data_IF_756703090490
#
_entry.id   IF_756703090490
#
_cell.length_a   1.000
_cell.length_b   1.000
_cell.length_c   1.000
_cell.angle_alpha   90.00
_cell.angle_beta   90.00
_cell.angle_gamma   90.00
#
_symmetry.space_group_name_H-M   'P 1'
#
loop_
_entity.id
_entity.type
_entity.pdbx_description
1 polymer ?
#
# COMPACT_ATOMS: atom_id res chain seq x y z
N UNK A 1 -43.06 9.48 22.04
CA UNK A 1 -42.28 9.01 20.52
C UNK A 1 -40.99 9.65 20.51
N UNK A 2 -39.96 8.36 20.37
CA UNK A 2 -38.56 8.90 20.21
C UNK A 2 -38.20 8.80 18.76
N UNK A 3 -37.99 10.76 18.37
CA UNK A 3 -37.27 10.94 17.19
C UNK A 3 -35.96 10.41 16.89
N UNK A 4 -35.90 9.22 15.89
CA UNK A 4 -34.64 8.69 15.69
C UNK A 4 -33.66 9.75 14.55
N UNK A 5 -32.30 10.55 14.91
CA UNK A 5 -31.85 10.58 14.17
C UNK A 5 -31.31 10.38 13.09
N UNK A 6 -31.95 10.42 11.91
CA UNK A 6 -31.25 9.83 10.53
C UNK A 6 -29.89 10.46 9.92
N UNK A 7 -28.35 10.36 10.14
CA UNK A 7 -28.03 10.49 9.70
C UNK A 7 -27.87 10.71 8.33
N UNK A 8 -28.18 11.50 7.92
CA UNK A 8 -27.89 11.55 5.96
C UNK A 8 -26.67 11.72 5.58
N UNK A 9 -25.97 11.30 4.58
CA UNK A 9 -24.96 11.63 4.43
C UNK A 9 -23.33 11.32 5.26
N UNK A 10 -23.11 10.21 4.66
CA UNK A 10 -21.84 9.84 4.13
C UNK A 10 -21.69 9.09 2.71
N UNK A 11 -21.29 10.20 1.80
CA UNK A 11 -21.31 9.99 0.69
C UNK A 11 -20.00 9.01 0.85
N UNK A 12 -19.83 8.15 0.65
CA UNK A 12 -18.29 7.09 0.31
C UNK A 12 -18.37 7.79 -1.03
N UNK A 13 -17.41 8.58 -1.34
CA UNK A 13 -16.80 8.80 -2.57
C UNK A 13 -15.74 7.60 -3.23
N UNK A 14 -16.85 6.91 -3.70
CA UNK A 14 -16.47 5.81 -4.64
C UNK A 14 -15.96 7.12 -6.08
N UNK A 15 -14.56 7.15 -5.68
CA UNK A 15 -13.98 8.11 -7.22
C UNK A 15 -14.44 7.33 -8.69
N UNK A 16 -15.36 7.76 -9.58
CA UNK A 16 -15.84 7.35 -10.82
C UNK A 16 -14.67 6.91 -11.61
N UNK A 17 -13.45 7.74 -11.44
CA UNK A 17 -12.48 7.11 -12.21
C UNK A 17 -11.61 6.15 -11.93
N UNK A 18 -11.96 4.94 -12.66
CA UNK A 18 -11.63 3.30 -12.71
C UNK A 18 -10.07 3.41 -12.91
N UNK A 19 -9.32 4.29 -12.88
CA UNK A 19 -8.22 4.25 -13.33
C UNK A 19 -8.03 3.52 -14.89
N UNK A 20 -6.96 3.54 -15.40
CA UNK A 20 -6.83 3.08 -16.66
C UNK A 20 -6.34 1.62 -16.61
N UNK A 21 -6.63 0.32 -17.25
CA UNK A 21 -6.05 -1.02 -17.33
C UNK A 21 -5.17 -1.05 -18.12
N UNK A 22 -4.26 -2.04 -17.66
CA UNK A 22 -2.68 -2.02 -18.51
C UNK A 22 -3.07 -3.29 -19.32
N UNK A 23 -2.56 -3.05 -20.68
CA UNK A 23 -2.96 -4.06 -21.31
C UNK A 23 -1.79 -5.27 -21.29
N UNK A 24 -1.64 -6.24 -22.03
CA UNK A 24 -0.45 -7.58 -21.52
C UNK A 24 0.67 -7.13 -21.64
N UNK A 25 1.70 -6.67 -20.75
CA UNK A 25 3.04 -6.58 -21.13
C UNK A 25 3.45 -5.61 -21.00
N UNK A 26 1.96 -4.51 -21.00
CA UNK A 26 2.04 -2.99 -20.96
C UNK A 26 2.64 -2.82 -19.19
N UNK A 27 3.45 -1.49 -19.11
CA UNK A 27 3.82 -1.20 -17.81
C UNK A 27 3.89 0.18 -17.73
N UNK A 28 3.67 0.89 -16.56
CA UNK A 28 3.75 1.97 -15.89
C UNK A 28 4.46 2.33 -14.62
N UNK A 29 5.11 3.53 -14.35
CA UNK A 29 5.96 3.74 -13.97
C UNK A 29 5.09 5.11 -12.86
N UNK A 30 5.46 5.34 -11.47
CA UNK A 30 5.01 5.65 -10.89
C UNK A 30 5.48 6.51 -9.69
N UNK A 31 5.61 7.58 -9.10
CA UNK A 31 6.53 7.76 -8.17
C UNK A 31 5.77 8.26 -6.73
N UNK A 32 6.18 7.14 -5.55
CA UNK A 32 5.59 6.84 -4.33
C UNK A 32 5.82 7.93 -3.24
N UNK A 33 5.36 8.48 -2.20
CA UNK A 33 6.04 9.03 -1.08
C UNK A 33 5.22 8.02 -0.06
N UNK A 34 6.01 7.76 1.21
CA UNK A 34 5.93 7.00 2.26
C UNK A 34 4.65 7.83 2.91
N UNK A 35 4.91 9.12 2.80
CA UNK A 35 3.86 10.32 3.32
C UNK A 35 2.10 10.65 2.80
N UNK A 36 2.12 9.69 1.88
CA UNK A 36 0.69 9.42 0.82
C UNK A 36 -0.12 8.49 1.47
N UNK A 37 -1.08 9.08 2.17
CA UNK A 37 -1.68 7.91 2.73
C UNK A 37 -2.75 7.12 1.64
N UNK A 38 -3.07 7.68 1.32
CA UNK A 38 -3.74 6.77 0.07
C UNK A 38 -3.18 6.77 -1.22
N UNK A 39 -2.30 6.72 -2.27
CA UNK A 39 -1.63 6.95 -3.02
C UNK A 39 -2.50 6.45 -4.60
N UNK A 40 -3.31 6.73 -5.03
CA UNK A 40 -3.95 6.79 -6.17
C UNK A 40 -3.23 6.73 -7.47
N UNK A 41 -2.53 5.30 -7.76
CA UNK A 41 -2.09 5.03 -9.12
C UNK A 41 -2.43 5.31 -10.40
N UNK A 42 -3.92 5.58 -10.39
CA UNK A 42 -4.72 5.81 -11.80
C UNK A 42 -4.57 4.33 -12.66
N UNK A 43 -4.08 3.26 -12.32
CA UNK A 43 -4.33 2.27 -13.01
C UNK A 43 -5.72 0.97 -12.01
N UNK A 44 -6.32 0.55 -13.37
CA UNK A 44 -7.26 -0.35 -13.23
C UNK A 44 -7.04 -2.03 -13.22
N UNK A 45 -6.73 -2.60 -11.39
CA UNK A 45 -6.24 -3.84 -11.87
C UNK A 45 -7.22 -4.62 -12.16
N UNK A 46 -7.09 -5.77 -12.71
CA UNK A 46 -8.40 -7.04 -13.26
C UNK A 46 -8.32 -8.04 -12.97
N UNK A 47 -9.28 -7.94 -12.43
CA UNK A 47 -9.83 -9.73 -11.47
C UNK A 47 -8.88 -10.85 -12.16
N UNK A 48 -8.16 -11.25 -11.35
CA UNK A 48 -7.66 -12.93 -11.77
C UNK A 48 -6.34 -12.04 -12.64
N UNK A 49 -5.97 -10.83 -13.43
CA UNK A 49 -4.63 -10.78 -13.92
C UNK A 49 -3.46 -10.75 -13.11
N UNK A 50 -2.39 -11.22 -13.52
CA UNK A 50 -0.97 -11.30 -12.97
C UNK A 50 -0.20 -9.71 -13.12
N UNK A 51 0.03 -9.58 -12.34
CA UNK A 51 0.77 -7.81 -12.03
C UNK A 51 2.62 -8.45 -11.73
N UNK A 52 3.21 -7.91 -11.65
CA UNK A 52 4.49 -7.48 -11.53
C UNK A 52 5.21 -5.66 -10.91
N UNK A 53 5.33 -6.12 -9.51
CA UNK A 53 5.37 -4.93 -9.37
C UNK A 53 7.30 -4.65 -8.57
N UNK A 54 7.93 -3.58 -9.94
CA UNK A 54 9.30 -3.54 -9.21
C UNK A 54 9.22 -1.72 -8.67
N UNK A 55 10.51 -1.98 -7.55
CA UNK A 55 10.78 -0.71 -6.68
C UNK A 55 12.04 -0.40 -6.33
N UNK A 56 12.25 0.65 -7.11
CA UNK A 56 13.64 1.29 -6.64
C UNK A 56 12.94 2.13 -5.18
N UNK A 57 13.92 2.44 -4.71
CA UNK A 57 13.61 3.05 -3.14
C UNK A 57 14.91 4.01 -3.67
N UNK A 58 14.93 5.49 -3.49
CA UNK A 58 15.24 7.07 -3.92
C UNK A 58 15.51 7.22 -3.08
N UNK A 59 14.87 7.32 -2.05
CA UNK A 59 15.68 8.09 -0.44
C UNK A 59 14.92 6.55 0.92
N UNK A 60 15.82 6.95 1.52
CA UNK A 60 15.40 6.07 2.78
C UNK A 60 13.85 6.09 3.63
N UNK A 61 13.37 5.04 3.90
CA UNK A 61 12.15 5.15 4.79
C UNK A 61 12.42 5.49 6.19
N UNK A 62 11.92 6.40 6.50
CA UNK A 62 11.67 6.77 8.33
C UNK A 62 10.38 7.45 8.95
N UNK A 63 10.18 6.38 9.35
CA UNK A 63 9.17 7.07 10.63
C UNK A 63 8.81 7.67 11.81
N UNK A 64 8.76 8.95 11.53
CA UNK A 64 9.16 9.89 12.59
C UNK A 64 10.84 10.27 12.86
N UNK A 65 11.34 9.41 13.75
CA UNK A 65 12.78 9.15 13.92
C UNK A 65 13.24 7.72 13.88
N UNK A 66 12.24 6.63 13.58
CA UNK A 66 12.40 5.25 13.40
C UNK A 66 13.02 5.11 11.96
N UNK A 67 14.44 5.24 12.15
CA UNK A 67 14.91 4.81 10.58
C UNK A 67 15.79 3.61 10.11
N UNK A 68 15.35 2.49 11.11
CA UNK A 68 16.32 1.48 11.02
C UNK A 68 15.01 -0.34 11.13
N UNK A 69 15.38 -0.90 10.79
CA UNK A 69 14.63 -2.06 11.24
C UNK A 69 15.28 -2.94 12.06
N UNK A 70 14.64 -4.07 12.52
CA UNK A 70 15.48 -5.35 13.39
C UNK A 70 16.86 -5.52 13.19
N UNK A 71 17.03 -5.52 12.37
CA UNK A 71 17.74 -6.04 11.77
C UNK A 71 19.20 -5.33 11.88
N UNK A 72 18.96 -3.68 12.38
CA UNK A 72 19.84 -2.50 12.17
C UNK A 72 19.95 -1.79 10.52
N UNK A 73 19.66 -2.37 9.72
CA UNK A 73 19.41 -1.96 8.25
C UNK A 73 18.54 -0.61 8.27
N UNK A 74 18.61 0.14 7.18
CA UNK A 74 18.08 1.27 6.84
C UNK A 74 16.57 0.95 6.18
N UNK A 75 15.26 1.46 6.54
CA UNK A 75 13.95 0.69 6.45
C UNK A 75 14.05 1.06 4.59
N UNK A 76 12.97 -0.40 4.58
CA UNK A 76 12.44 -0.57 3.27
C UNK A 76 11.19 -0.65 2.90
N UNK A 77 10.66 -1.39 1.68
CA UNK A 77 9.33 -1.47 0.91
C UNK A 77 8.67 -2.70 2.38
N UNK A 78 9.57 -3.24 3.17
CA UNK A 78 8.85 -4.60 3.64
C UNK A 78 8.97 -4.07 5.41
N UNK A 79 9.08 -2.90 5.49
CA UNK A 79 9.10 -1.94 7.03
C UNK A 79 9.71 -2.66 7.99
N UNK A 80 9.37 -2.70 9.58
CA UNK A 80 10.09 -2.99 10.53
C UNK A 80 9.16 -4.05 11.46
N UNK A 81 9.95 -4.02 12.31
CA UNK A 81 8.77 -5.62 13.06
C UNK A 81 8.24 -4.59 14.28
N UNK A 82 6.81 -5.21 14.77
CA UNK A 82 6.57 -4.72 16.25
C UNK A 82 7.49 -4.04 17.25
N UNK A 83 8.53 -5.26 17.24
CA UNK A 83 9.07 -5.14 18.43
C UNK A 83 10.37 -3.27 18.25
N UNK A 84 10.10 -2.83 17.68
CA UNK A 84 11.23 -1.31 16.86
C UNK A 84 10.33 -0.23 17.92
N UNK A 85 8.82 -0.47 17.40
CA UNK A 85 8.03 0.34 17.77
C UNK A 85 7.79 0.66 18.98
N UNK A 86 8.11 1.87 19.42
CA UNK A 86 8.27 2.39 21.30
C UNK A 86 7.02 2.59 21.69
N UNK A 87 5.63 2.37 21.20
CA UNK A 87 4.67 2.73 21.82
C UNK A 87 3.89 1.44 21.29
N UNK A 88 3.69 0.85 22.04
CA UNK A 88 2.56 -0.49 22.04
C UNK A 88 1.27 0.12 21.76
N UNK A 89 0.92 0.96 22.49
CA UNK A 89 -0.82 1.89 21.84
C UNK A 89 -0.69 2.00 20.39
N UNK A 90 0.42 3.04 19.67
CA UNK A 90 0.17 2.77 18.37
C UNK A 90 -0.06 1.69 17.34
N UNK A 91 0.41 0.61 17.83
CA UNK A 91 -0.32 -0.59 17.08
C UNK A 91 -1.73 -1.06 16.92
N UNK A 92 -2.41 -0.79 18.09
CA UNK A 92 -4.02 -0.47 17.71
C UNK A 92 -4.38 0.46 16.59
N UNK A 93 -3.84 1.70 16.38
CA UNK A 93 -4.20 2.69 15.24
C UNK A 93 -3.67 1.89 14.25
N UNK A 94 -2.79 1.18 14.03
CA UNK A 94 -2.46 0.59 12.59
C UNK A 94 -3.24 0.36 11.95
N UNK A 95 -3.16 0.80 10.23
CA UNK A 95 -4.05 0.45 9.26
C UNK A 95 -4.65 -0.80 9.10
N UNK A 96 -3.34 -1.90 9.27
CA UNK A 96 -3.52 -2.94 9.31
C UNK A 96 -2.22 -3.52 10.23
N UNK A 97 -3.30 -4.50 11.12
CA UNK A 97 -2.67 -4.90 12.15
C UNK A 97 -1.58 -6.61 11.73
N UNK A 98 -2.33 -7.22 10.95
CA UNK A 98 -1.26 -8.54 10.08
C UNK A 98 -0.08 -8.44 9.81
N UNK A 99 -0.05 -6.67 8.92
CA UNK A 99 1.17 -6.26 8.55
C UNK A 99 2.01 -5.73 9.38
N UNK A 100 3.72 -5.80 8.64
CA UNK A 100 4.21 -5.27 9.63
C UNK A 100 4.56 -3.50 9.60
N UNK A 101 5.10 -2.63 10.46
CA UNK A 101 4.78 -1.38 10.53
C UNK A 101 5.35 -0.88 8.97
N UNK A 102 5.01 0.00 8.29
CA UNK A 102 5.69 1.30 7.62
C UNK A 102 6.29 -0.04 6.33
N UNK A 103 5.07 -1.13 6.12
CA UNK A 103 5.27 -2.04 4.99
C UNK A 103 4.75 -1.08 3.73
N UNK A 104 4.89 -1.59 2.73
CA UNK A 104 4.42 -1.15 1.52
C UNK A 104 3.25 -2.19 1.28
N UNK A 105 1.82 -1.57 1.33
CA UNK A 105 0.57 -1.94 0.99
C UNK A 105 -0.03 -1.87 -0.41
N UNK A 106 -0.39 -2.86 -0.98
CA UNK A 106 -1.67 -2.68 -1.81
C UNK A 106 -2.98 -2.45 -1.69
N UNK A 107 -3.70 -1.84 -2.24
CA UNK A 107 -5.39 -1.98 -2.13
C UNK A 107 -6.10 -1.92 -2.54
N UNK A 108 -6.84 -2.44 -3.35
CA UNK A 108 -8.29 -2.15 -4.23
C UNK A 108 -9.84 -1.78 -3.52
N UNK A 109 -10.01 -0.13 -3.76
CA UNK A 109 -11.10 0.29 -3.12
C UNK A 109 -12.39 -0.89 -2.94
N UNK A 110 -12.74 -1.16 -4.34
CA UNK A 110 -13.77 -2.35 -4.14
C UNK A 110 -14.12 -3.52 -3.75
N UNK A 111 -12.87 -4.13 -3.36
CA UNK A 111 -12.50 -5.02 -2.32
C UNK A 111 -12.05 -5.04 -1.39
N UNK A 112 -11.87 -4.48 -0.85
CA UNK A 112 -11.22 -3.73 0.94
C UNK A 112 -10.56 -5.11 1.17
N UNK A 113 -11.32 -5.94 1.70
CA UNK A 113 -11.04 -7.11 2.64
C UNK A 113 -10.44 -8.15 1.65
N UNK A 114 -10.32 -8.65 0.48
CA UNK A 114 -9.61 -9.37 -0.14
C UNK A 114 -8.61 -9.04 -0.65
N UNK A 115 -8.67 -7.50 -0.83
CA UNK A 115 -6.93 -7.20 -1.85
C UNK A 115 -6.12 -6.42 -1.28
N UNK A 116 -6.17 -6.13 0.37
CA UNK A 116 -5.53 -5.40 1.33
C UNK A 116 -4.28 -6.30 1.42
N UNK A 117 -2.72 -6.36 1.27
CA UNK A 117 -1.81 -7.16 0.87
C UNK A 117 -0.75 -6.13 1.03
N UNK A 118 -0.11 -6.84 1.86
CA UNK A 118 1.96 -5.93 2.20
C UNK A 118 2.63 -6.58 1.31
N UNK A 119 3.70 -5.98 0.52
CA UNK A 119 4.71 -6.45 0.10
C UNK A 119 5.27 -7.85 0.60
N UNK A 120 5.25 -8.51 1.72
CA UNK A 120 6.16 -9.83 2.37
C UNK A 120 4.86 -10.86 1.89
N UNK A 121 3.57 -10.77 1.33
CA UNK A 121 3.02 -11.36 1.20
C UNK A 121 2.97 -11.72 -0.31
N UNK A 122 4.07 -10.96 -0.77
CA UNK A 122 3.70 -11.28 -2.84
C UNK A 122 5.24 -12.00 -3.01
N UNK A 123 4.68 -12.73 -4.11
CA UNK A 123 6.28 -13.85 -4.69
C UNK A 123 6.75 -13.00 -5.39
N UNK A 124 8.38 -13.13 -4.87
CA UNK A 124 9.47 -12.71 -5.14
C UNK A 124 9.75 -13.51 -6.34
N UNK A 125 10.01 -12.82 -7.42
CA UNK A 125 11.12 -13.38 -8.69
C UNK A 125 12.26 -13.53 -8.34
N UNK A 126 12.77 -14.64 -8.63
CA UNK A 126 14.12 -15.09 -8.24
C UNK A 126 15.48 -14.64 -8.88
N UNK A 127 14.57 -14.34 -10.17
CA UNK A 127 15.39 -13.80 -10.93
C UNK A 127 16.22 -12.20 -11.15
N UNK A 128 14.95 -11.39 -10.94
CA UNK A 128 15.24 -9.98 -11.19
C UNK A 128 14.53 -9.43 -9.86
N UNK A 129 14.07 -9.99 -8.49
CA UNK A 129 13.74 -9.33 -7.29
C UNK A 129 12.25 -8.73 -7.30
N UNK A 130 11.31 -8.80 -8.38
CA UNK A 130 10.10 -8.13 -8.85
C UNK A 130 9.24 -9.02 -7.87
N UNK A 131 8.29 -8.05 -7.15
CA UNK A 131 7.01 -9.03 -7.00
C UNK A 131 6.10 -9.07 -7.48
N UNK A 132 5.59 -10.38 -7.64
CA UNK A 132 4.04 -10.78 -8.12
C UNK A 132 3.76 -11.30 -7.33
N UNK A 133 2.07 -10.93 -7.65
CA UNK A 133 0.49 -10.76 -7.61
C UNK A 133 -0.56 -11.23 -8.34
N UNK A 134 -1.73 -11.42 -7.89
CA UNK A 134 -2.55 -12.04 -8.80
C UNK A 134 -4.06 -10.86 -7.85
N UNK A 135 -4.05 -9.95 -8.88
CA UNK A 135 -5.84 -8.72 -8.63
C UNK A 135 -7.14 -9.37 -8.01
N UNK A 136 -7.00 -9.55 -6.97
CA UNK A 136 -8.55 -10.33 -6.38
C UNK A 136 -9.82 -9.68 -7.14
N UNK A 137 -9.51 -8.44 -7.31
CA UNK A 137 -10.79 -8.03 -8.21
C UNK A 137 -10.67 -7.00 -8.82
N UNK A 138 -11.42 -6.77 -9.34
CA UNK A 138 -11.40 -5.17 -10.69
C UNK A 138 -11.75 -4.11 -9.63
N UNK A 139 -10.14 -2.86 -9.73
CA UNK A 139 -10.42 -1.85 -9.18
C UNK A 139 -9.09 -1.18 -9.59
N UNK A 140 -9.13 0.43 -9.29
CA UNK A 140 -7.71 1.02 -8.66
C UNK A 140 -7.08 0.36 -7.89
N UNK A 141 -5.55 0.45 -8.24
CA UNK A 141 -4.82 0.05 -7.15
C UNK A 141 -3.93 1.56 -6.30
N UNK A 142 -4.75 1.52 -4.78
CA UNK A 142 -4.04 1.95 -4.52
C UNK A 142 -2.73 1.68 -2.93
N UNK A 143 -1.83 2.80 -3.08
CA UNK A 143 -0.51 2.14 -2.59
C UNK A 143 -0.41 3.11 -1.04
N UNK A 144 -0.08 2.38 0.26
CA UNK A 144 0.24 3.46 1.43
C UNK A 144 1.13 2.70 1.76
N UNK A 145 2.22 3.59 2.89
CA UNK A 145 3.10 2.49 4.00
C UNK A 145 2.07 2.19 4.63
N UNK A 146 2.03 0.96 5.66
CA UNK A 146 1.01 0.60 6.97
C UNK A 146 1.61 0.88 8.17
N UNK A 147 0.97 2.23 8.47
CA UNK A 147 0.91 3.66 9.66
C UNK A 147 -0.19 3.27 10.22
N UNK A 148 -0.28 4.33 11.08
CA UNK A 148 -1.44 4.55 11.79
C UNK A 148 -2.27 6.12 11.07
N UNK A 149 -3.57 5.66 11.23
CA UNK A 149 -4.78 6.54 10.56
C UNK A 149 -4.24 8.23 11.33
N UNK A 150 -3.75 8.65 10.17
CA UNK A 150 -3.39 10.06 10.35
C UNK A 150 -2.43 10.94 10.72
N UNK A 151 -1.20 9.47 11.06
CA UNK A 151 0.24 10.03 11.37
C UNK A 151 1.19 10.50 10.54
N UNK A 152 0.88 10.20 8.90
CA UNK A 152 1.72 9.73 7.87
C UNK A 152 2.74 11.04 7.18
N UNK A 153 2.71 12.23 8.06
CA UNK A 153 2.52 13.83 8.08
C UNK A 153 4.32 13.92 8.64
N UNK A 154 4.82 12.55 9.08
CA UNK A 154 6.16 12.35 9.86
C UNK A 154 6.59 11.40 8.89
N UNK A 155 6.07 10.74 8.07
CA UNK A 155 6.83 10.06 7.13
C UNK A 155 7.62 10.76 6.21
N UNK A 156 8.71 9.82 6.00
CA UNK A 156 9.78 10.25 4.97
C UNK A 156 10.17 9.35 4.26
N UNK A 157 10.61 8.99 3.07
CA UNK A 157 10.58 7.72 2.14
C UNK A 157 10.41 8.42 0.56
N UNK A 158 10.85 7.84 -0.56
CA UNK A 158 10.47 7.96 -1.68
C UNK A 158 10.86 6.86 -2.91
N UNK A 159 10.11 6.16 -3.15
CA UNK A 159 10.13 5.29 -4.54
C UNK A 159 9.65 5.33 -6.09
N UNK A 160 10.35 5.02 -7.23
CA UNK A 160 10.00 4.74 -8.12
C UNK A 160 9.32 3.61 -8.41
N UNK A 161 8.22 3.64 -8.66
CA UNK A 161 7.42 2.05 -8.66
C UNK A 161 6.93 1.73 -10.27
N UNK A 162 7.51 0.74 -10.51
CA UNK A 162 6.98 0.04 -11.96
C UNK A 162 6.05 -0.86 -11.57
N UNK A 163 4.85 -0.86 -12.23
CA UNK A 163 3.61 -2.08 -12.67
C UNK A 163 3.51 -2.60 -13.97
N UNK A 164 3.42 -3.77 -13.55
CA UNK A 164 3.56 -4.15 -15.00
C UNK A 164 2.42 -5.50 -14.94
N UNK A 165 1.72 -5.76 -16.57
CA UNK A 165 0.99 -6.57 -16.31
C UNK A 165 1.31 -7.74 -16.98
N UNK A 166 1.39 -8.54 -16.48
CA UNK A 166 2.00 -10.11 -16.63
C UNK A 166 1.77 -10.62 -17.89
N UNK A 167 1.74 -11.54 -18.69
CA UNK A 167 0.74 -11.81 -20.18
C UNK A 167 0.76 -13.67 -19.67
#
# INVERSE_FOLDING_TARGET
MLSGCSFRGVYLYESSDQGTPLNSGEHRNFHFFTKDPNYDTGINLQSGANYSLDITILSYWIDSHIEKNEDQESIDERGFANSVMPYEFLGLTRRSKEHRWFELMLYQSRCSRESLRGITELNVNGENGSYNFTAACDGELTLFVNDSHGFYGNNVGYANITLSRVN
#
